data_IF_682753449897
#
_entry.id   IF_682753449897
#
_cell.length_a   1.000
_cell.length_b   1.000
_cell.length_c   1.000
_cell.angle_alpha   90.00
_cell.angle_beta   90.00
_cell.angle_gamma   90.00
#
_symmetry.space_group_name_H-M   'P 1'
#
loop_
_entity.id
_entity.type
_entity.pdbx_description
1 polymer ?
#
# COMPACT_ATOMS: atom_id res chain seq x y z
N UNK A 1 2.38 37.67 28.18
CA UNK A 1 3.80 37.39 27.20
C UNK A 1 4.10 35.81 27.73
N UNK A 2 4.54 35.98 29.44
CA UNK A 2 4.96 34.75 29.84
C UNK A 2 3.83 33.52 29.59
N UNK A 3 2.83 33.93 30.51
CA UNK A 3 1.76 33.19 29.93
C UNK A 3 1.23 32.59 29.18
N UNK A 4 1.29 33.55 27.70
CA UNK A 4 1.19 32.55 26.49
C UNK A 4 2.12 32.27 25.87
N UNK A 5 3.37 32.18 26.09
CA UNK A 5 4.16 30.59 26.03
C UNK A 5 4.22 29.85 26.86
N UNK A 6 3.78 29.96 27.99
CA UNK A 6 3.60 28.87 28.92
C UNK A 6 2.35 28.10 28.36
N UNK A 7 1.52 28.60 27.88
CA UNK A 7 0.03 28.19 27.75
C UNK A 7 0.29 27.43 26.29
N UNK A 8 1.09 28.03 25.17
CA UNK A 8 2.07 27.37 23.79
C UNK A 8 3.07 26.01 23.98
N UNK A 9 3.45 26.34 25.18
CA UNK A 9 4.71 24.96 25.60
C UNK A 9 3.30 23.92 25.35
N UNK A 10 2.47 24.25 26.79
CA UNK A 10 1.53 23.38 27.15
C UNK A 10 0.62 22.75 25.76
N UNK A 11 0.05 23.34 25.09
CA UNK A 11 -0.62 22.98 24.14
C UNK A 11 0.49 22.39 23.06
N UNK A 12 1.47 22.39 22.97
CA UNK A 12 2.79 22.03 21.85
C UNK A 12 2.51 20.60 22.70
N UNK A 13 2.83 20.51 23.75
CA UNK A 13 3.22 18.97 24.13
C UNK A 13 1.99 17.93 24.37
N UNK A 14 0.69 18.52 24.46
CA UNK A 14 -0.21 17.53 24.54
C UNK A 14 -0.71 17.41 22.98
N UNK A 15 -0.50 18.20 22.06
CA UNK A 15 -0.18 17.43 20.49
C UNK A 15 0.53 16.31 20.40
N UNK A 16 1.71 16.90 20.95
CA UNK A 16 2.96 15.67 21.01
C UNK A 16 2.63 14.17 21.76
N UNK A 17 2.23 14.71 22.80
CA UNK A 17 1.50 13.46 23.39
C UNK A 17 0.15 12.50 22.66
N UNK A 18 -0.80 13.15 22.10
CA UNK A 18 -1.61 12.81 21.62
C UNK A 18 -1.12 12.50 20.13
N UNK A 19 -0.29 12.81 18.89
CA UNK A 19 0.02 12.42 18.25
C UNK A 19 0.94 11.01 18.26
N UNK A 20 1.64 11.04 19.73
CA UNK A 20 2.27 9.97 19.85
C UNK A 20 1.36 8.43 20.31
N UNK A 21 0.43 8.74 20.90
CA UNK A 21 -0.43 7.70 21.64
C UNK A 21 -1.34 7.50 20.11
N UNK A 22 -1.75 8.15 18.93
CA UNK A 22 -2.48 8.21 17.74
C UNK A 22 -1.14 7.04 16.94
N UNK A 23 0.12 7.72 16.83
CA UNK A 23 1.08 6.60 16.27
C UNK A 23 1.29 4.93 16.73
N UNK A 24 1.13 5.52 17.90
CA UNK A 24 1.38 3.55 18.98
C UNK A 24 0.28 2.81 18.50
N UNK A 25 -1.23 3.11 18.71
CA UNK A 25 -2.28 2.46 18.54
C UNK A 25 -2.41 2.08 16.70
N UNK A 26 -2.26 2.89 15.89
CA UNK A 26 -2.23 3.05 14.33
C UNK A 26 -1.21 1.57 14.33
N UNK A 27 0.41 1.78 14.82
CA UNK A 27 1.55 1.15 14.73
C UNK A 27 0.72 -0.54 15.08
N UNK A 28 0.39 -0.61 16.13
CA UNK A 28 -0.36 -1.76 17.05
C UNK A 28 -1.48 -2.61 16.00
N UNK A 29 -2.23 -1.90 15.64
CA UNK A 29 -3.20 -2.24 14.52
C UNK A 29 -2.74 -2.43 13.21
N UNK A 30 -1.87 -1.97 12.65
CA UNK A 30 -1.43 -2.37 11.55
C UNK A 30 -1.00 -3.52 11.35
N UNK A 31 0.22 -3.70 11.96
CA UNK A 31 1.48 -4.79 12.02
C UNK A 31 0.37 -6.14 11.84
N UNK A 32 0.02 -6.47 12.70
CA UNK A 32 -0.83 -8.15 13.09
C UNK A 32 -1.54 -8.26 11.60
N UNK A 33 -2.33 -6.84 11.55
CA UNK A 33 -3.15 -7.07 10.16
C UNK A 33 -2.87 -7.28 8.91
N UNK A 34 -1.56 -6.77 8.65
CA UNK A 34 -0.74 -7.00 7.00
C UNK A 34 0.16 -8.73 7.81
N UNK A 35 0.60 -8.74 9.05
CA UNK A 35 0.40 -10.01 8.75
C UNK A 35 -0.55 -11.55 8.45
N UNK A 36 -1.74 -10.95 8.57
CA UNK A 36 -3.25 -11.56 8.55
C UNK A 36 -2.93 -12.17 7.04
N UNK A 37 -2.86 -10.59 6.70
CA UNK A 37 -2.93 -10.97 4.77
C UNK A 37 -1.50 -11.39 4.36
N UNK A 38 -0.46 -11.58 4.77
CA UNK A 38 0.60 -12.13 4.58
C UNK A 38 0.36 -14.01 4.51
N UNK A 39 -0.64 -14.62 5.43
CA UNK A 39 -0.77 -15.85 6.41
C UNK A 39 -1.79 -16.38 5.19
N UNK A 40 -2.73 -15.17 4.75
CA UNK A 40 -3.86 -15.77 4.00
C UNK A 40 -3.45 -15.87 2.44
N UNK A 41 -2.55 -15.26 1.88
CA UNK A 41 -2.11 -15.72 0.69
C UNK A 41 -0.66 -15.96 0.50
N UNK A 42 0.34 -16.50 0.99
CA UNK A 42 1.44 -16.96 1.29
C UNK A 42 1.41 -18.30 2.04
N UNK A 43 1.82 -19.15 1.18
CA UNK A 43 1.75 -20.63 2.45
C UNK A 43 3.28 -20.31 3.13
N UNK A 44 3.60 -19.33 3.90
CA UNK A 44 4.62 -19.36 5.17
C UNK A 44 4.11 -19.36 6.28
N UNK A 45 4.93 -19.94 6.93
CA UNK A 45 4.57 -20.66 8.74
C UNK A 45 4.53 -19.70 9.50
N UNK A 46 3.63 -19.61 10.29
CA UNK A 46 3.69 -18.14 10.76
C UNK A 46 4.04 -18.37 12.46
N UNK A 47 4.85 -19.36 12.87
CA UNK A 47 5.40 -19.57 14.15
C UNK A 47 6.67 -19.55 13.94
N UNK A 48 7.57 -19.52 12.35
CA UNK A 48 8.39 -18.86 11.72
C UNK A 48 8.74 -17.43 11.94
N UNK A 49 7.50 -16.80 10.66
CA UNK A 49 7.85 -15.80 10.20
C UNK A 49 7.10 -14.17 11.00
N UNK A 50 6.39 -14.86 11.94
CA UNK A 50 5.50 -13.51 12.35
C UNK A 50 6.57 -12.32 13.29
N UNK A 51 7.99 -12.80 14.02
CA UNK A 51 7.86 -11.83 14.49
C UNK A 51 9.04 -10.53 13.86
N UNK A 52 9.46 -11.26 12.54
CA UNK A 52 10.13 -10.71 11.39
C UNK A 52 9.01 -9.88 10.59
N UNK A 53 7.64 -10.31 10.41
CA UNK A 53 6.77 -9.73 10.11
C UNK A 53 6.19 -8.52 10.50
N UNK A 54 5.38 -8.93 12.02
CA UNK A 54 5.74 -7.72 12.98
C UNK A 54 6.75 -6.30 12.65
N UNK A 55 8.17 -6.50 12.64
CA UNK A 55 9.06 -5.77 12.43
C UNK A 55 8.87 -5.13 11.14
N UNK A 56 8.62 -5.66 9.78
CA UNK A 56 8.37 -5.09 8.78
C UNK A 56 6.90 -4.52 8.93
N UNK A 57 5.72 -4.76 9.82
CA UNK A 57 4.82 -3.85 10.01
C UNK A 57 4.92 -2.60 10.51
N UNK A 58 5.77 -2.43 11.63
CA UNK A 58 6.38 -1.56 12.65
C UNK A 58 7.23 -0.72 11.77
N UNK A 59 8.49 -0.93 10.97
CA UNK A 59 8.91 -0.56 9.60
C UNK A 59 7.69 0.12 8.94
N UNK A 60 7.24 -0.42 8.30
CA UNK A 60 5.75 0.32 7.44
C UNK A 60 4.85 1.50 7.83
N UNK A 61 4.48 1.18 9.17
CA UNK A 61 3.86 2.04 9.89
C UNK A 61 4.56 3.41 9.65
N UNK A 62 6.17 2.95 10.39
CA UNK A 62 6.46 5.00 10.41
C UNK A 62 6.57 5.45 8.83
N UNK A 63 6.65 4.58 8.08
CA UNK A 63 6.87 5.18 6.65
C UNK A 63 5.63 5.45 6.06
N UNK A 64 4.45 5.17 5.99
CA UNK A 64 3.19 5.55 5.82
C UNK A 64 2.77 6.93 6.75
N UNK A 65 3.25 7.17 8.14
CA UNK A 65 3.45 8.08 8.47
C UNK A 65 3.98 9.31 8.18
N UNK A 66 5.17 9.27 7.59
CA UNK A 66 5.86 10.11 6.85
C UNK A 66 5.71 10.32 6.05
N UNK A 67 4.90 9.77 4.72
CA UNK A 67 4.45 10.17 3.43
C UNK A 67 3.17 10.70 3.78
N UNK A 68 2.24 10.76 5.21
CA UNK A 68 1.11 11.59 4.87
C UNK A 68 1.76 12.69 5.41
N UNK A 69 2.55 12.96 6.57
CA UNK A 69 3.15 13.63 6.63
C UNK A 69 3.67 14.82 5.45
N UNK A 70 4.56 14.83 4.52
CA UNK A 70 4.59 14.90 3.55
C UNK A 70 2.90 15.40 2.70
N UNK A 71 2.24 14.88 2.28
CA UNK A 71 1.14 14.88 1.91
C UNK A 71 0.56 16.51 2.61
N UNK A 72 0.31 16.14 3.76
CA UNK A 72 -0.33 17.49 4.69
C UNK A 72 0.81 18.89 4.09
N UNK A 73 1.80 18.70 4.26
CA UNK A 73 3.15 19.50 3.70
C UNK A 73 2.96 19.76 2.21
N UNK A 74 2.27 19.36 1.30
CA UNK A 74 2.11 19.09 -0.31
C UNK A 74 0.59 19.71 -0.21
N UNK A 75 -0.27 19.23 0.95
CA UNK A 75 -1.54 19.87 0.66
C UNK A 75 -1.65 21.93 0.78
N UNK A 76 -0.64 21.94 2.07
CA UNK A 76 -0.41 23.74 2.65
C UNK A 76 0.37 24.39 1.56
N UNK A 77 1.26 23.51 1.10
CA UNK A 77 2.47 24.80 0.49
C UNK A 77 2.59 24.52 -1.26
N UNK A 78 2.34 23.51 -1.86
CA UNK A 78 1.74 23.18 -2.96
C UNK A 78 0.97 23.38 -3.85
N UNK A 79 0.76 23.91 -5.06
CA UNK A 79 -0.12 24.78 -5.79
C UNK A 79 -1.06 23.11 -6.34
N UNK A 80 -1.60 23.61 -7.78
CA UNK A 80 -2.51 22.25 -8.26
C UNK A 80 -1.43 21.44 -8.54
N UNK A 81 -1.45 19.69 -8.18
CA UNK A 81 -0.93 18.61 -8.72
C UNK A 81 -0.90 17.51 -9.98
N UNK A 82 -0.47 16.99 -10.41
CA UNK A 82 -0.47 16.76 -12.14
C UNK A 82 -1.48 15.33 -11.35
N UNK A 83 -2.70 14.88 -12.13
CA UNK A 83 -3.40 13.83 -11.43
C UNK A 83 -2.50 12.32 -11.97
N UNK A 84 -2.73 11.39 -10.98
CA UNK A 84 -2.03 10.18 -10.74
C UNK A 84 -2.76 9.52 -11.59
N UNK A 85 -2.53 8.09 -12.42
CA UNK A 85 -3.49 7.13 -12.64
C UNK A 85 -3.88 6.27 -11.15
N UNK A 86 -5.21 5.37 -11.43
CA UNK A 86 -5.86 4.91 -10.11
C UNK A 86 -4.85 3.61 -10.02
N UNK A 87 -4.76 3.51 -8.59
CA UNK A 87 -4.33 2.09 -8.38
C UNK A 87 -4.51 1.11 -9.50
N UNK A 88 -4.27 0.31 -9.57
CA UNK A 88 -4.49 -1.11 -10.54
C UNK A 88 -5.54 -1.67 -9.66
N UNK A 89 -6.59 -2.45 -10.16
CA UNK A 89 -7.51 -3.62 -9.38
C UNK A 89 -7.01 -4.54 -10.32
N UNK A 90 -6.56 -6.08 -9.81
CA UNK A 90 -6.31 -6.85 -9.85
C UNK A 90 -7.37 -8.14 -11.13
N UNK A 91 -7.25 -8.06 -12.19
CA UNK A 91 -7.99 -8.72 -13.29
C UNK A 91 -9.08 -7.77 -14.04
N UNK A 92 -8.44 -6.54 -14.18
CA UNK A 92 -8.92 -5.28 -14.81
C UNK A 92 -8.82 -5.38 -15.99
N UNK A 93 -7.45 -6.01 -16.72
CA UNK A 93 -6.92 -5.77 -17.59
C UNK A 93 -6.75 -6.95 -18.56
N UNK A 94 -8.03 -8.23 -18.25
CA UNK A 94 -7.97 -9.39 -18.99
C UNK A 94 -8.73 -9.06 -20.27
N UNK A 95 -9.53 -8.33 -20.70
CA UNK A 95 -9.90 -7.74 -22.11
C UNK A 95 -8.46 -7.51 -22.87
N UNK A 96 -7.59 -6.74 -22.21
CA UNK A 96 -6.31 -6.69 -22.83
C UNK A 96 -5.13 -7.82 -22.64
N UNK A 97 -5.46 -7.92 -21.72
CA UNK A 97 -5.08 -9.45 -21.71
C UNK A 97 -5.24 -10.80 -22.72
N UNK A 98 -6.50 -10.73 -23.57
CA UNK A 98 -7.13 -12.23 -24.26
C UNK A 98 -6.87 -10.94 -25.71
N UNK A 99 -6.18 -9.78 -25.83
CA UNK A 99 -6.24 -9.43 -26.91
C UNK A 99 -4.42 -9.31 -27.47
N UNK A 100 -3.74 -9.48 -26.00
CA UNK A 100 -2.41 -9.88 -26.69
C UNK A 100 -1.90 -11.53 -26.67
N UNK A 101 -2.87 -11.92 -25.92
CA UNK A 101 -2.49 -13.45 -26.33
C UNK A 101 -3.29 -13.92 -27.45
N UNK A 102 -4.41 -13.26 -28.30
CA UNK A 102 -4.73 -13.66 -29.81
C UNK A 102 -3.82 -12.77 -30.57
N UNK A 103 -3.09 -11.91 -30.57
CA UNK A 103 -1.78 -11.10 -30.80
C UNK A 103 -0.63 -12.19 -31.29
N UNK A 104 -0.04 -13.14 -29.88
CA UNK A 104 1.25 -14.21 -29.78
C UNK A 104 0.92 -15.11 -30.60
N UNK A 105 -0.54 -15.40 -30.62
CA UNK A 105 -1.07 -16.70 -31.53
C UNK A 105 -0.91 -16.57 -32.82
N UNK A 106 -1.04 -15.58 -33.13
CA UNK A 106 -0.48 -14.84 -34.57
C UNK A 106 0.88 -14.61 -35.58
N UNK A 107 1.67 -14.82 -34.24
CA UNK A 107 2.94 -14.99 -34.17
C UNK A 107 3.89 -15.71 -34.16
N UNK A 108 3.22 -16.95 -34.10
CA UNK A 108 3.52 -18.41 -33.66
C UNK A 108 2.89 -19.54 -35.56
N UNK A 109 3.45 -20.72 -35.69
CA UNK A 109 3.32 -21.33 -35.92
C UNK A 109 2.02 -22.08 -35.34
N UNK A 110 1.09 -22.59 -36.30
CA UNK A 110 -0.64 -23.05 -36.27
C UNK A 110 -0.43 -24.00 -34.79
N UNK A 111 0.22 -25.22 -35.04
CA UNK A 111 0.69 -26.72 -34.42
C UNK A 111 1.68 -26.33 -33.09
N UNK A 112 1.52 -24.60 -32.32
CA UNK A 112 2.53 -24.18 -31.01
C UNK A 112 1.32 -23.22 -30.56
N UNK A 113 0.42 -22.91 -31.36
CA UNK A 113 -0.65 -21.69 -31.01
C UNK A 113 -1.75 -22.27 -29.52
N UNK A 114 -1.98 -23.51 -29.44
CA UNK A 114 -2.61 -24.33 -28.54
C UNK A 114 -1.40 -23.84 -26.95
N UNK A 115 -0.48 -24.20 -27.07
CA UNK A 115 0.80 -24.58 -26.37
C UNK A 115 1.07 -22.87 -25.65
N UNK A 116 1.29 -22.28 -26.55
CA UNK A 116 0.99 -20.38 -26.66
C UNK A 116 0.18 -19.92 -25.61
N UNK A 117 -1.08 -20.59 -26.38
CA UNK A 117 -2.27 -20.00 -25.14
C UNK A 117 -2.35 -20.43 -23.63
N UNK A 118 -1.94 -21.63 -23.31
CA UNK A 118 -1.65 -22.41 -22.09
C UNK A 118 -0.14 -21.86 -21.43
N UNK A 119 0.54 -21.66 -22.21
CA UNK A 119 1.71 -20.69 -21.40
C UNK A 119 1.24 -19.21 -20.83
N UNK A 120 0.59 -18.37 -21.65
CA UNK A 120 0.14 -16.76 -21.48
C UNK A 120 -0.79 -17.72 -20.04
N UNK A 121 -1.57 -18.02 -20.00
CA UNK A 121 -2.56 -17.80 -19.17
C UNK A 121 -2.22 -18.46 -18.10
N UNK A 122 -1.26 -19.51 -17.68
CA UNK A 122 -0.56 -19.56 -16.71
C UNK A 122 0.12 -18.98 -15.97
N UNK A 123 1.04 -17.98 -17.03
CA UNK A 123 1.99 -16.90 -16.74
C UNK A 123 0.85 -15.93 -16.31
N UNK A 124 0.14 -15.36 -16.96
CA UNK A 124 -0.96 -14.73 -16.28
C UNK A 124 -2.06 -14.57 -15.14
N UNK A 125 -2.31 -15.98 -15.10
CA UNK A 125 -2.78 -16.23 -13.41
C UNK A 125 -1.59 -15.88 -12.05
N UNK A 126 -0.81 -16.62 -12.75
CA UNK A 126 0.03 -16.32 -11.41
C UNK A 126 0.31 -14.83 -11.16
N UNK A 127 1.13 -13.90 -12.18
CA UNK A 127 0.86 -12.48 -12.43
C UNK A 127 -0.26 -12.21 -11.60
N UNK A 128 -1.55 -12.47 -11.79
CA UNK A 128 -2.75 -12.44 -11.10
C UNK A 128 -3.23 -12.61 -9.80
N UNK A 129 -2.19 -13.65 -9.29
CA UNK A 129 -2.28 -14.38 -7.57
C UNK A 129 -1.49 -13.16 -7.19
N UNK A 130 -0.36 -13.01 -7.92
CA UNK A 130 0.98 -12.13 -7.09
C UNK A 130 0.30 -10.32 -6.71
N UNK A 131 -0.24 -9.79 -7.92
CA UNK A 131 -1.32 -8.66 -8.48
C UNK A 131 -2.20 -8.59 -7.24
N UNK A 132 -3.07 -9.79 -6.90
CA UNK A 132 -3.87 -9.85 -5.55
C UNK A 132 -3.60 -9.47 -4.52
N UNK A 133 -2.41 -10.60 -4.37
CA UNK A 133 -1.59 -9.90 -2.74
C UNK A 133 -1.18 -8.48 -2.62
N UNK A 134 -0.27 -8.18 -3.43
CA UNK A 134 -0.16 -7.13 -3.10
C UNK A 134 -1.47 -5.97 -2.65
N UNK A 135 -2.14 -6.05 -4.31
CA UNK A 135 -3.23 -5.17 -3.74
C UNK A 135 -4.01 -5.76 -2.26
N UNK A 136 -4.18 -6.49 -2.25
CA UNK A 136 -4.66 -7.31 -0.63
C UNK A 136 -4.00 -6.15 0.53
N UNK A 137 -2.38 -6.48 0.93
CA UNK A 137 -1.86 -5.56 1.59
C UNK A 137 -2.23 -4.27 1.29
N UNK A 138 -1.97 -3.29 0.26
CA UNK A 138 -2.01 -1.78 -0.06
C UNK A 138 -3.92 -1.46 0.70
N UNK A 139 -4.77 -2.65 0.13
CA UNK A 139 -6.33 -2.05 1.03
C UNK A 139 -5.97 -2.33 2.43
N UNK A 140 -5.39 -2.90 2.69
CA UNK A 140 -5.24 -3.33 4.26
C UNK A 140 -4.15 -2.38 4.63
N UNK A 141 -3.15 -1.68 4.33
CA UNK A 141 -3.02 -0.43 4.54
C UNK A 141 -3.50 0.92 4.73
N UNK A 142 -4.31 1.01 3.55
CA UNK A 142 -5.17 2.09 3.51
C UNK A 142 -6.59 2.18 4.26
N UNK A 143 -7.13 0.78 4.33
CA UNK A 143 -8.08 0.74 5.65
C UNK A 143 -7.82 1.27 6.82
N UNK A 144 -6.66 0.84 7.51
CA UNK A 144 -6.44 1.01 8.62
C UNK A 144 -5.67 2.22 8.75
N UNK A 145 -4.98 2.91 7.70
CA UNK A 145 -4.55 4.28 7.80
C UNK A 145 -6.03 5.13 8.04
N UNK A 146 -7.13 4.93 7.43
CA UNK A 146 -8.00 5.76 7.25
C UNK A 146 -8.52 5.98 9.05
N UNK A 147 -9.06 4.55 9.00
CA UNK A 147 -9.54 4.35 10.37
C UNK A 147 -8.62 5.55 11.85
N UNK A 148 -7.76 5.55 11.23
CA UNK A 148 -6.91 6.15 12.31
C UNK A 148 -6.76 8.04 12.17
N UNK A 149 -6.96 8.13 10.53
CA UNK A 149 -6.62 9.93 9.95
C UNK A 149 -7.84 10.07 9.38
N UNK A 150 -8.71 9.60 8.97
CA UNK A 150 -10.01 9.98 8.29
C UNK A 150 -10.13 11.17 8.34
N UNK A 151 -10.32 12.21 9.68
CA UNK A 151 -10.01 13.27 9.99
C UNK A 151 -9.09 14.61 8.79
N UNK A 152 -8.07 13.78 9.15
CA UNK A 152 -6.99 14.42 8.65
C UNK A 152 -6.97 14.42 6.73
N UNK A 153 -7.19 13.69 6.40
CA UNK A 153 -7.48 13.19 4.82
C UNK A 153 -8.42 13.76 4.19
N UNK A 154 -9.55 13.62 5.24
CA UNK A 154 -10.53 14.77 4.41
C UNK A 154 -10.56 16.36 4.29
N UNK A 155 -9.22 16.91 4.73
CA UNK A 155 -8.87 18.11 4.60
C UNK A 155 -8.06 17.83 3.41
N UNK A 156 -7.52 17.25 2.63
CA UNK A 156 -6.99 16.98 1.61
C UNK A 156 -7.30 17.54 0.26
N UNK A 157 -6.72 18.30 -0.66
CA UNK A 157 -7.04 18.53 -1.88
C UNK A 157 -7.75 17.19 -2.45
N UNK A 158 -8.16 16.99 -3.66
CA UNK A 158 -8.56 15.57 -3.83
C UNK A 158 -6.92 14.98 -4.58
N UNK A 159 -6.39 15.43 -5.53
CA UNK A 159 -5.31 15.62 -5.81
C UNK A 159 -3.66 15.40 -5.25
N UNK A 160 -3.89 15.94 -4.03
CA UNK A 160 -3.08 15.39 -2.63
C UNK A 160 -3.62 13.84 -2.57
N UNK A 161 -4.75 13.90 -2.32
CA UNK A 161 -5.88 12.51 -2.07
C UNK A 161 -4.85 11.09 -2.68
N UNK A 162 -4.93 11.98 -4.28
CA UNK A 162 -4.69 10.75 -5.05
C UNK A 162 -2.86 10.45 -5.32
N UNK A 163 -2.59 11.79 -4.76
CA UNK A 163 -0.91 10.99 -4.57
C UNK A 163 -0.46 10.83 -3.07
N UNK A 164 -1.14 10.68 -2.16
CA UNK A 164 -0.98 10.01 -1.30
C UNK A 164 -1.72 8.40 -1.23
N UNK A 165 -2.45 8.13 -2.07
CA UNK A 165 -3.21 6.86 -2.24
C UNK A 165 -2.08 5.83 -3.20
N UNK A 166 -1.73 7.16 -4.32
CA UNK A 166 -0.50 6.02 -5.28
C UNK A 166 0.46 6.07 -4.55
N UNK A 167 1.10 6.54 -3.56
CA UNK A 167 2.35 6.66 -2.87
C UNK A 167 2.28 5.46 -1.71
N UNK A 168 1.10 5.28 -1.45
CA UNK A 168 0.32 3.93 -0.60
C UNK A 168 0.75 3.10 -1.20
N UNK A 169 -0.07 3.07 -2.19
CA UNK A 169 0.13 1.87 -3.29
C UNK A 169 1.65 1.10 -4.18
N UNK A 170 2.62 2.11 -4.01
CA UNK A 170 4.09 1.86 -4.42
C UNK A 170 4.80 1.63 -3.46
N UNK A 171 4.60 2.05 -2.24
CA UNK A 171 5.62 1.42 -0.43
C UNK A 171 5.16 0.17 -0.72
N UNK A 172 3.78 -0.21 -0.85
CA UNK A 172 3.46 -1.67 -0.75
C UNK A 172 3.75 -2.33 -1.55
N UNK A 173 3.87 -2.05 -2.59
CA UNK A 173 4.37 -3.32 -4.24
C UNK A 173 5.79 -3.06 -4.40
N UNK A 174 6.19 -1.90 -4.26
CA UNK A 174 8.08 -1.81 -4.86
C UNK A 174 8.88 -2.36 -3.30
N UNK A 175 8.17 -2.20 -2.13
CA UNK A 175 9.11 -2.18 -1.20
C UNK A 175 8.54 -3.10 0.21
N UNK A 176 7.48 -3.17 0.42
CA UNK A 176 7.15 -4.62 1.87
C UNK A 176 6.92 -5.56 1.42
N UNK A 177 6.28 -5.75 0.06
CA UNK A 177 6.03 -7.05 -0.49
C UNK A 177 7.16 -7.96 -0.68
N UNK A 178 7.91 -6.73 -1.47
CA UNK A 178 9.28 -7.34 -1.67
C UNK A 178 9.98 -7.94 -0.29
N UNK A 179 10.31 -7.31 0.34
CA UNK A 179 10.67 -7.70 1.88
C UNK A 179 10.33 -9.25 2.11
N UNK A 180 8.75 -9.01 2.09
CA UNK A 180 7.75 -10.29 2.91
C UNK A 180 8.53 -11.34 1.56
N UNK A 181 8.43 -11.52 0.14
CA UNK A 181 9.18 -12.10 -0.70
C UNK A 181 10.83 -12.95 -0.18
N UNK A 182 11.82 -11.72 0.23
CA UNK A 182 13.06 -11.68 1.04
C UNK A 182 13.42 -12.39 2.53
N UNK A 183 12.15 -12.99 2.97
CA UNK A 183 11.78 -13.21 4.16
C UNK A 183 13.00 -15.14 4.54
N UNK A 184 12.94 -15.60 3.02
CA UNK A 184 13.15 -16.88 2.88
C UNK A 184 14.51 -17.26 2.52
#
# INVERSE_FOLDING_TARGET
MLDDLNRLKKQHEENKAHNNALFERFTQKLSPALNEVVFQHLAKNRNTYENELLKLGNKYARLIFENFSNAHWLNNNVGPMADLNAVPVPGSDRAEAEFYCQKLKEEVAEEFRAEVEKLYWEEYTKNQESEAFKYAVYQKMKAVFTEFYIDDIMVFESHILRYFDRSLYLMCTLAYVDEVYSLD
#
